data_IF_578988019869
#
_entry.id   IF_578988019869
#
_cell.length_a   1.000
_cell.length_b   1.000
_cell.length_c   1.000
_cell.angle_alpha   90.00
_cell.angle_beta   90.00
_cell.angle_gamma   90.00
#
_symmetry.space_group_name_H-M   'P 1'
#
loop_
_entity.id
_entity.type
_entity.pdbx_description
1 polymer ?
#
# COMPACT_ATOMS: atom_id res chain seq x y z
N UNK A 1 -3.82 39.35 -14.80
CA UNK A 1 -3.88 38.49 -14.14
C UNK A 1 -2.98 37.04 -14.66
N UNK A 2 -1.90 36.70 -13.89
CA UNK A 2 -1.58 35.84 -14.91
C UNK A 2 -1.27 34.77 -14.62
N UNK A 3 -2.16 33.86 -15.38
CA UNK A 3 -2.68 32.25 -15.35
C UNK A 3 -1.63 31.22 -15.95
N UNK A 4 -0.58 30.96 -14.47
CA UNK A 4 0.47 30.10 -14.53
C UNK A 4 -0.46 28.76 -14.49
N UNK A 5 -0.39 28.55 -15.91
CA UNK A 5 -0.71 27.13 -16.65
C UNK A 5 0.20 25.97 -15.40
N UNK A 6 -0.68 25.34 -15.12
CA UNK A 6 0.36 24.01 -14.83
C UNK A 6 1.12 23.42 -15.26
N UNK A 7 2.30 23.29 -14.84
CA UNK A 7 3.18 22.77 -15.60
C UNK A 7 3.42 21.06 -15.42
N UNK A 8 2.39 20.83 -15.12
CA UNK A 8 2.36 19.24 -14.89
C UNK A 8 2.43 18.55 -15.78
N UNK A 9 3.16 17.57 -16.64
CA UNK A 9 2.82 16.76 -17.36
C UNK A 9 1.58 16.09 -17.67
N UNK A 10 0.84 15.93 -18.78
CA UNK A 10 -0.14 15.70 -18.85
C UNK A 10 0.00 14.01 -19.45
N UNK A 11 -0.54 12.99 -18.87
CA UNK A 11 -0.68 11.82 -19.28
C UNK A 11 -1.90 11.04 -20.17
N UNK A 12 -2.41 10.98 -21.09
CA UNK A 12 -3.38 10.44 -21.38
C UNK A 12 -3.15 8.61 -21.44
N UNK A 13 -4.07 8.40 -20.33
CA UNK A 13 -4.26 6.70 -20.01
C UNK A 13 -5.07 6.07 -20.56
N UNK A 14 -5.06 4.87 -21.62
CA UNK A 14 -6.12 4.19 -22.01
C UNK A 14 -6.37 3.02 -21.47
N UNK A 15 -7.68 2.76 -20.83
CA UNK A 15 -7.83 1.71 -20.09
C UNK A 15 -9.50 1.09 -20.49
N UNK A 16 -9.66 0.10 -20.10
CA UNK A 16 -10.97 -0.73 -20.61
C UNK A 16 -12.44 0.31 -19.58
N UNK A 17 -13.65 0.11 -20.57
CA UNK A 17 -14.77 1.05 -20.03
C UNK A 17 -14.71 0.71 -18.16
N UNK A 18 -14.94 -0.94 -18.31
CA UNK A 18 -14.96 -1.49 -16.72
C UNK A 18 -14.07 -1.01 -15.79
N UNK A 19 -12.96 -0.79 -16.28
CA UNK A 19 -12.31 -0.47 -15.11
C UNK A 19 -12.02 1.24 -14.90
N UNK A 20 -12.54 1.71 -15.63
CA UNK A 20 -12.73 3.04 -15.73
C UNK A 20 -13.92 3.59 -14.69
N UNK A 21 -14.68 2.47 -14.96
CA UNK A 21 -15.83 2.76 -13.94
C UNK A 21 -15.61 2.65 -12.72
N UNK A 22 -15.08 0.98 -12.21
CA UNK A 22 -14.33 1.06 -10.79
C UNK A 22 -13.78 2.40 -9.96
N UNK A 23 -12.67 2.71 -10.82
CA UNK A 23 -11.89 3.64 -10.68
C UNK A 23 -12.48 4.81 -10.15
N UNK A 24 -13.76 4.75 -11.14
CA UNK A 24 -14.69 6.80 -10.72
C UNK A 24 -15.92 6.30 -9.28
N UNK A 25 -15.84 4.92 -9.01
CA UNK A 25 -16.49 4.22 -8.11
C UNK A 25 -15.70 4.64 -6.74
N UNK A 26 -14.68 3.87 -6.98
CA UNK A 26 -13.67 3.71 -5.86
C UNK A 26 -13.17 5.02 -5.84
N UNK A 27 -13.06 6.25 -6.54
CA UNK A 27 -12.77 7.58 -5.97
C UNK A 27 -13.67 8.67 -5.71
N UNK A 28 -15.02 8.26 -6.30
CA UNK A 28 -16.53 8.51 -5.34
C UNK A 28 -16.53 8.39 -3.73
N UNK A 29 -16.35 6.92 -3.77
CA UNK A 29 -15.89 6.78 -2.07
C UNK A 29 -14.90 7.10 -1.08
N UNK A 30 -13.99 7.24 -1.77
CA UNK A 30 -13.01 8.04 -1.28
C UNK A 30 -12.87 9.22 -1.09
N UNK A 31 -13.95 10.06 -2.10
CA UNK A 31 -13.90 11.82 -1.59
C UNK A 31 -12.99 12.60 -2.67
N UNK A 32 -11.86 11.45 -3.53
CA UNK A 32 -11.10 12.05 -4.24
C UNK A 32 -11.47 12.18 -5.73
N UNK A 33 -11.00 13.50 -6.63
CA UNK A 33 -11.23 13.18 -8.02
C UNK A 33 -10.76 11.95 -8.48
N UNK A 34 -11.21 11.73 -10.10
CA UNK A 34 -10.66 10.33 -10.53
C UNK A 34 -9.19 10.11 -10.62
N UNK A 35 -8.82 11.48 -11.60
CA UNK A 35 -6.83 11.84 -11.38
C UNK A 35 -6.47 12.09 -10.07
N UNK A 36 -6.71 12.34 -8.85
CA UNK A 36 -6.41 12.50 -7.67
C UNK A 36 -6.46 11.24 -7.32
N UNK A 37 -7.16 9.94 -7.29
CA UNK A 37 -7.14 8.76 -6.92
C UNK A 37 -6.52 7.88 -7.59
N UNK A 38 -6.22 8.13 -8.95
CA UNK A 38 -4.95 7.42 -10.26
C UNK A 38 -3.83 7.83 -9.39
N UNK A 39 -3.63 8.74 -9.12
CA UNK A 39 -2.10 9.37 -8.69
C UNK A 39 -1.68 9.15 -7.21
N UNK A 40 -2.75 8.75 -6.58
CA UNK A 40 -2.48 8.13 -5.15
C UNK A 40 -2.29 6.82 -5.27
N UNK A 41 -3.23 6.13 -6.31
CA UNK A 41 -2.50 4.52 -6.55
C UNK A 41 -1.52 4.05 -7.03
N UNK A 42 -0.97 4.91 -7.58
CA UNK A 42 0.79 5.05 -8.42
C UNK A 42 1.98 5.67 -7.46
N UNK A 43 1.28 6.49 -6.48
CA UNK A 43 1.77 7.08 -5.65
C UNK A 43 2.22 5.36 -4.41
N UNK A 44 1.29 5.02 -3.77
CA UNK A 44 1.38 3.45 -3.29
C UNK A 44 2.07 2.77 -3.34
N UNK A 45 1.67 2.67 -5.16
CA UNK A 45 2.57 1.66 -6.07
C UNK A 45 4.04 1.75 -5.65
N UNK A 46 4.53 3.37 -5.97
CA UNK A 46 5.83 3.85 -6.43
C UNK A 46 6.72 3.64 -4.54
N UNK A 47 5.93 4.18 -4.32
CA UNK A 47 6.44 4.61 -2.72
C UNK A 47 6.23 3.64 -1.68
N UNK A 48 5.51 1.65 -2.12
CA UNK A 48 5.65 0.72 -1.41
C UNK A 48 4.76 1.34 0.15
N UNK A 49 4.06 2.35 -0.09
CA UNK A 49 3.32 2.21 1.06
C UNK A 49 2.05 1.51 1.01
N UNK A 50 1.97 0.78 -0.07
CA UNK A 50 1.48 -0.88 0.13
C UNK A 50 1.70 -1.09 1.36
N UNK A 51 1.29 -1.04 2.24
CA UNK A 51 2.15 -2.22 3.17
C UNK A 51 3.78 -2.92 2.91
N UNK A 52 4.60 -1.39 2.29
CA UNK A 52 5.81 -1.67 2.42
C UNK A 52 6.15 -3.19 2.18
N UNK A 53 5.78 -4.09 1.42
CA UNK A 53 6.22 -5.70 1.09
C UNK A 53 7.22 -5.41 -0.31
N UNK A 54 8.63 -5.64 -0.16
CA UNK A 54 9.49 -6.16 -0.94
C UNK A 54 8.88 -7.02 -1.97
N UNK A 55 9.71 -6.47 -3.13
CA UNK A 55 9.17 -7.80 -4.07
C UNK A 55 9.62 -9.09 -3.99
N UNK A 56 10.68 -9.67 -3.45
CA UNK A 56 10.50 -10.92 -2.68
C UNK A 56 9.04 -10.88 -2.36
N UNK A 57 8.28 -10.62 -1.00
CA UNK A 57 6.97 -10.77 -0.11
C UNK A 57 6.17 -10.70 -1.71
N UNK A 58 6.01 -10.27 -2.00
CA UNK A 58 5.07 -10.06 -3.05
C UNK A 58 5.29 -11.26 -4.54
N UNK A 59 6.20 -11.82 -4.71
CA UNK A 59 6.49 -13.14 -5.39
C UNK A 59 5.79 -14.50 -4.33
N UNK A 60 6.56 -14.53 -3.59
CA UNK A 60 5.86 -15.44 -2.61
C UNK A 60 4.55 -15.19 -2.48
N UNK A 61 4.02 -14.58 -1.92
CA UNK A 61 2.44 -14.20 -1.07
C UNK A 61 1.87 -14.33 -2.87
N UNK A 62 2.20 -14.23 -3.93
CA UNK A 62 1.19 -14.92 -5.03
C UNK A 62 1.72 -16.11 -5.75
N UNK A 63 3.03 -17.13 -5.30
CA UNK A 63 2.94 -18.59 -5.71
C UNK A 63 1.86 -18.84 -4.06
N UNK A 64 1.87 -18.53 -3.47
CA UNK A 64 1.37 -19.07 -1.93
C UNK A 64 -0.27 -19.29 -2.10
N UNK A 65 -1.26 -17.51 -2.76
CA UNK A 65 -1.90 -17.97 -2.47
C UNK A 65 -2.77 -18.42 -3.85
N UNK A 66 -1.84 -18.58 -5.24
CA UNK A 66 -2.63 -19.25 -6.45
C UNK A 66 -1.87 -20.39 -6.28
N UNK A 67 -0.80 -20.96 -5.74
CA UNK A 67 -0.72 -22.57 -6.07
C UNK A 67 -1.86 -23.32 -5.74
N UNK A 68 -2.03 -24.62 -6.59
CA UNK A 68 -2.66 -25.68 -6.72
C UNK A 68 -1.67 -26.94 -6.26
N UNK A 69 -2.08 -27.69 -5.56
CA UNK A 69 -1.65 -28.78 -4.79
C UNK A 69 -2.15 -29.89 -4.96
N UNK A 70 -1.59 -30.93 -5.23
CA UNK A 70 -2.18 -32.03 -5.56
C UNK A 70 -1.66 -33.25 -4.94
N UNK A 71 -0.45 -32.88 -4.06
CA UNK A 71 0.61 -34.21 -3.51
C UNK A 71 0.39 -33.11 -2.10
N UNK A 72 0.87 -34.29 -0.97
CA UNK A 72 1.02 -33.42 0.64
C UNK A 72 2.39 -32.71 0.06
N UNK A 73 3.71 -33.31 -0.49
CA UNK A 73 5.18 -32.39 -0.80
C UNK A 73 4.86 -31.17 -0.96
N UNK A 74 3.58 -30.91 -2.06
CA UNK A 74 3.33 -29.79 -2.59
C UNK A 74 2.73 -28.60 -1.83
N UNK A 75 1.88 -28.86 -1.02
CA UNK A 75 1.06 -28.75 0.01
C UNK A 75 1.71 -28.37 1.30
N UNK A 76 2.39 -28.93 1.82
CA UNK A 76 3.92 -28.80 3.06
C UNK A 76 4.63 -27.80 2.56
N UNK A 77 5.59 -27.96 0.94
CA UNK A 77 5.95 -26.60 0.52
C UNK A 77 5.12 -25.35 0.24
N UNK A 78 3.94 -25.00 -0.02
CA UNK A 78 3.19 -24.21 -0.06
C UNK A 78 3.08 -23.51 1.57
N UNK A 79 2.87 -24.37 2.44
CA UNK A 79 2.44 -24.07 3.90
C UNK A 79 3.71 -23.44 4.41
N UNK A 80 4.65 -24.07 3.99
CA UNK A 80 5.88 -23.07 4.76
C UNK A 80 6.44 -21.74 4.02
N UNK A 81 5.72 -21.38 2.95
CA UNK A 81 5.42 -20.07 2.09
C UNK A 81 4.78 -18.96 3.02
N UNK A 82 3.71 -19.61 3.43
CA UNK A 82 2.45 -19.47 4.13
C UNK A 82 3.58 -18.31 5.83
N UNK A 83 3.77 -19.58 5.87
CA UNK A 83 4.69 -19.52 7.42
C UNK A 83 5.94 -18.22 7.15
N UNK A 84 6.70 -18.34 6.32
CA UNK A 84 7.40 -17.28 5.97
C UNK A 84 6.65 -15.67 5.97
N UNK A 85 5.64 -15.82 5.27
CA UNK A 85 5.02 -14.74 4.82
C UNK A 85 4.16 -14.13 6.08
N UNK A 86 3.84 -14.79 6.82
CA UNK A 86 3.01 -14.45 8.66
C UNK A 86 4.32 -14.08 9.02
N UNK A 87 5.61 -14.67 9.04
CA UNK A 87 6.94 -14.10 9.88
C UNK A 87 7.41 -12.63 9.74
N UNK A 88 7.01 -12.67 7.95
CA UNK A 88 7.29 -10.98 8.12
C UNK A 88 6.51 -10.03 8.05
N UNK A 89 5.03 -10.33 8.12
CA UNK A 89 4.02 -9.46 8.65
C UNK A 89 4.47 -9.07 9.76
N UNK A 90 4.43 -10.27 10.46
CA UNK A 90 4.41 -10.11 12.21
C UNK A 90 6.21 -8.79 12.58
N UNK A 91 6.87 -9.20 11.71
CA UNK A 91 7.92 -8.04 12.13
C UNK A 91 7.85 -6.54 11.76
N UNK A 92 6.91 -6.31 10.52
CA UNK A 92 6.70 -5.32 10.05
C UNK A 92 5.83 -4.70 10.58
N UNK A 93 4.63 -5.56 11.97
CA UNK A 93 4.14 -5.31 12.66
C UNK A 93 4.42 -4.94 13.60
N UNK A 94 5.39 -5.07 14.45
CA UNK A 94 6.10 -5.12 15.74
C UNK A 94 7.08 -3.81 15.41
N UNK A 95 7.55 -3.56 14.16
CA UNK A 95 8.28 -2.07 13.95
C UNK A 95 7.35 -1.11 14.09
N UNK A 96 6.35 -1.14 12.81
CA UNK A 96 5.14 -0.36 12.95
C UNK A 96 4.24 0.12 14.25
N UNK A 97 3.88 -1.17 15.34
CA UNK A 97 3.61 -0.72 16.64
C UNK A 97 4.71 0.28 17.45
N UNK A 98 6.20 0.00 17.27
CA UNK A 98 7.13 0.76 17.95
C UNK A 98 7.15 1.82 17.83
N UNK A 99 6.88 2.59 16.29
CA UNK A 99 7.12 3.74 15.87
C UNK A 99 5.69 4.67 16.02
N UNK A 100 4.44 4.12 16.72
CA UNK A 100 3.40 4.31 16.88
C UNK A 100 3.59 4.75 18.72
N UNK A 101 4.31 3.98 18.99
CA UNK A 101 4.39 4.27 20.56
C UNK A 101 5.53 5.02 20.69
N UNK A 102 6.34 5.34 19.56
CA UNK A 102 7.28 6.71 20.16
C UNK A 102 6.38 7.91 19.53
N UNK A 103 5.74 7.48 18.67
CA UNK A 103 4.83 8.98 18.55
C UNK A 103 4.50 9.50 19.17
N UNK A 104 3.38 8.80 19.99
CA UNK A 104 2.28 9.23 21.46
C UNK A 104 3.55 9.48 22.70
N UNK A 105 4.98 9.16 22.57
CA UNK A 105 5.47 9.85 23.47
C UNK A 105 6.06 10.81 23.25
N UNK A 106 6.57 11.37 21.57
CA UNK A 106 6.64 12.79 21.90
C UNK A 106 5.52 13.59 21.79
N UNK A 107 3.95 13.23 21.09
CA UNK A 107 3.07 13.74 21.19
C UNK A 107 2.42 14.22 22.95
N UNK A 108 3.05 13.57 23.54
CA UNK A 108 3.21 13.66 25.33
C UNK A 108 4.20 15.14 25.74
N UNK A 109 5.28 14.29 25.13
CA UNK A 109 6.24 16.11 25.24
C UNK A 109 5.68 16.94 24.83
N UNK A 110 5.68 16.43 23.58
CA UNK A 110 4.82 18.41 22.82
C UNK A 110 3.81 18.81 23.78
N UNK A 111 2.82 18.34 24.26
CA UNK A 111 2.05 18.85 25.43
C UNK A 111 2.15 19.20 26.62
N UNK A 112 2.99 19.21 27.31
CA UNK A 112 3.93 19.91 28.59
C UNK A 112 4.41 20.99 27.91
N UNK A 113 4.69 20.96 26.48
CA UNK A 113 5.81 22.31 25.94
C UNK A 113 4.94 22.84 25.25
N UNK A 114 3.82 23.47 25.71
CA UNK A 114 3.54 25.13 24.74
C UNK A 114 4.52 26.09 24.84
N UNK A 115 5.46 26.79 23.95
CA UNK A 115 5.89 27.70 24.24
C UNK A 115 5.04 29.13 23.97
N UNK A 116 5.67 29.67 25.20
CA UNK A 116 4.98 30.71 25.49
C UNK A 116 5.58 32.05 24.57
#
# INVERSE_FOLDING_TARGET
>A
MNKMARTDPVFNLRMPSEMKDELAERAKRNGRSMNSEIVQILEDALSGESLNMDAEFLEVFNQATHAQHDTIEEFDAVNEKVDWLINKLMEKIDKESANVRALLKAKQKYAIKKPT
#
